data_IF_316234865897
#
_entry.id   IF_316234865897
#
_cell.length_a   1.000
_cell.length_b   1.000
_cell.length_c   1.000
_cell.angle_alpha   90.00
_cell.angle_beta   90.00
_cell.angle_gamma   90.00
#
_symmetry.space_group_name_H-M   'P 1'
#
loop_
_entity.id
_entity.type
_entity.pdbx_description
1 polymer ?
#
# COMPACT_ATOMS: atom_id res chain seq x y z
N UNK A 1 -29.66 -89.79 -21.82
CA UNK A 1 -30.07 -88.38 -21.79
C UNK A 1 -28.48 -87.67 -21.31
N UNK A 2 -28.01 -87.12 -21.77
CA UNK A 2 -26.43 -86.46 -21.00
C UNK A 2 -26.66 -84.85 -20.40
N UNK A 3 -26.47 -84.65 -19.59
CA UNK A 3 -26.62 -83.31 -18.83
C UNK A 3 -24.59 -82.50 -19.02
N UNK A 4 -24.06 -82.01 -20.11
CA UNK A 4 -22.87 -81.71 -19.89
C UNK A 4 -23.20 -80.05 -20.22
N UNK A 5 -22.00 -79.33 -19.23
CA UNK A 5 -21.61 -77.99 -20.01
C UNK A 5 -22.11 -76.95 -18.75
N UNK A 6 -21.55 -75.82 -18.51
CA UNK A 6 -20.14 -75.59 -18.37
C UNK A 6 -19.93 -74.46 -17.75
N UNK A 7 -18.33 -74.38 -16.90
CA UNK A 7 -18.69 -73.05 -16.41
C UNK A 7 -18.03 -72.14 -17.16
N UNK A 8 -18.92 -70.85 -17.17
CA UNK A 8 -18.23 -69.47 -17.78
C UNK A 8 -16.67 -69.00 -17.09
N UNK A 9 -15.95 -69.22 -17.45
CA UNK A 9 -14.93 -68.25 -17.02
C UNK A 9 -14.79 -67.10 -17.91
N UNK A 10 -15.41 -65.85 -17.46
CA UNK A 10 -14.77 -64.56 -18.35
C UNK A 10 -13.38 -64.23 -18.25
N UNK A 11 -12.60 -64.20 -19.06
CA UNK A 11 -11.59 -63.67 -19.37
C UNK A 11 -12.00 -62.47 -19.70
N UNK A 12 -11.69 -61.62 -18.27
CA UNK A 12 -11.27 -60.29 -18.67
C UNK A 12 -10.14 -59.88 -19.58
N UNK A 13 -10.84 -59.13 -20.89
CA UNK A 13 -9.61 -58.63 -21.88
C UNK A 13 -9.68 -57.74 -21.43
N UNK A 14 -8.10 -57.06 -20.95
CA UNK A 14 -7.82 -56.05 -20.20
C UNK A 14 -7.34 -55.10 -22.00
N UNK A 15 -8.33 -54.41 -22.23
CA UNK A 15 -7.75 -52.93 -22.81
C UNK A 15 -6.74 -52.44 -22.39
N UNK A 16 -6.00 -52.45 -23.42
CA UNK A 16 -4.73 -51.14 -22.37
C UNK A 16 -5.08 -50.03 -22.19
N UNK A 17 -5.74 -49.50 -21.26
CA UNK A 17 -5.68 -47.75 -20.67
C UNK A 17 -4.72 -46.98 -21.61
N UNK A 18 -4.79 -47.01 -22.34
CA UNK A 18 -4.54 -45.31 -23.06
C UNK A 18 -5.01 -44.73 -22.61
N UNK A 19 -5.36 -43.96 -21.81
CA UNK A 19 -6.07 -42.84 -21.17
C UNK A 19 -5.60 -41.69 -22.13
N UNK A 20 -6.02 -41.22 -23.22
CA UNK A 20 -5.74 -39.96 -23.73
C UNK A 20 -5.43 -38.95 -23.11
N UNK A 21 -4.01 -38.83 -23.34
CA UNK A 21 -3.36 -37.35 -22.60
C UNK A 21 -3.64 -36.85 -22.81
N UNK A 22 -4.21 -35.53 -22.36
CA UNK A 22 -4.98 -34.11 -22.85
C UNK A 22 -4.02 -33.51 -23.19
N UNK A 23 -3.95 -33.08 -24.81
CA UNK A 23 -3.02 -32.18 -25.21
C UNK A 23 -3.96 -30.91 -25.26
N UNK A 24 -2.45 -29.83 -25.08
CA UNK A 24 -3.33 -28.09 -24.92
C UNK A 24 -1.85 -27.94 -25.90
N UNK A 25 -2.60 -27.53 -27.09
CA UNK A 25 -1.81 -26.83 -28.52
C UNK A 25 -1.68 -25.51 -27.73
N UNK A 26 -0.78 -24.49 -28.27
CA UNK A 26 -0.53 -23.09 -28.26
C UNK A 26 -1.27 -22.52 -28.95
N UNK A 27 -1.88 -21.79 -29.14
CA UNK A 27 -2.83 -21.15 -29.89
C UNK A 27 -1.93 -19.69 -30.42
N UNK A 28 -1.26 -19.15 -29.64
CA UNK A 28 -1.09 -17.58 -30.10
C UNK A 28 0.58 -18.07 -30.07
N UNK A 29 1.77 -17.85 -30.78
CA UNK A 29 3.07 -17.75 -30.73
C UNK A 29 3.62 -16.53 -31.07
N UNK A 30 3.98 -15.47 -30.21
CA UNK A 30 4.14 -13.98 -30.87
C UNK A 30 5.22 -13.43 -29.79
N UNK A 31 6.64 -13.69 -30.36
CA UNK A 31 7.75 -12.92 -29.75
C UNK A 31 8.14 -14.32 -28.82
N UNK A 32 7.77 -15.68 -28.77
CA UNK A 32 8.35 -15.99 -27.40
C UNK A 32 7.16 -16.14 -26.48
N UNK A 33 6.12 -16.00 -26.60
CA UNK A 33 4.82 -16.34 -26.28
C UNK A 33 4.09 -16.91 -26.61
N UNK A 34 3.88 -17.96 -25.89
CA UNK A 34 2.82 -19.24 -26.35
C UNK A 34 1.20 -18.48 -25.10
N UNK A 35 -0.01 -18.48 -25.48
CA UNK A 35 -1.17 -18.48 -25.13
C UNK A 35 -1.99 -19.78 -25.15
N UNK A 36 -2.58 -20.45 -24.34
CA UNK A 36 -3.24 -21.10 -23.96
C UNK A 36 -4.31 -20.71 -23.38
N UNK A 37 -5.88 -20.78 -24.79
CA UNK A 37 -7.28 -20.31 -24.99
C UNK A 37 -8.09 -21.13 -24.57
N UNK A 38 -8.70 -20.70 -23.80
CA UNK A 38 -9.91 -22.19 -23.49
C UNK A 38 -9.59 -23.35 -22.57
N UNK A 39 -8.54 -23.09 -22.18
CA UNK A 39 -7.85 -24.40 -21.29
C UNK A 39 -8.79 -25.26 -20.36
N UNK A 40 -8.71 -26.45 -20.01
CA UNK A 40 -9.65 -26.85 -19.28
C UNK A 40 -8.83 -28.24 -18.68
N UNK A 41 -8.20 -27.88 -17.53
CA UNK A 41 -7.53 -29.38 -16.82
C UNK A 41 -8.07 -29.49 -15.58
N UNK A 42 -8.63 -30.79 -15.07
CA UNK A 42 -8.90 -31.24 -14.00
C UNK A 42 -8.07 -31.98 -12.82
N UNK A 43 -8.00 -32.21 -11.71
CA UNK A 43 -7.05 -32.24 -10.91
C UNK A 43 -6.72 -33.74 -11.37
N UNK A 44 -7.60 -35.25 -12.25
CA UNK A 44 -6.81 -35.91 -12.64
C UNK A 44 -6.10 -36.01 -13.68
N UNK A 45 -6.03 -34.73 -14.55
CA UNK A 45 -5.32 -34.62 -15.73
C UNK A 45 -4.07 -33.63 -15.37
N UNK A 46 -4.08 -33.03 -14.19
CA UNK A 46 -2.58 -32.70 -14.02
C UNK A 46 -1.47 -33.32 -14.34
N UNK A 47 -1.04 -34.51 -14.04
CA UNK A 47 0.00 -34.91 -14.42
C UNK A 47 0.36 -35.26 -15.94
N UNK A 48 -0.82 -35.70 -16.37
CA UNK A 48 -0.75 -36.15 -17.67
C UNK A 48 -1.59 -35.52 -18.89
N UNK A 49 -1.15 -33.95 -18.83
CA UNK A 49 -1.86 -33.13 -19.64
C UNK A 49 -0.08 -32.66 -20.14
N UNK A 50 0.10 -33.12 -21.65
CA UNK A 50 0.65 -32.63 -22.55
C UNK A 50 0.51 -31.43 -22.93
N UNK A 51 1.85 -30.60 -23.60
CA UNK A 51 1.96 -29.44 -24.04
C UNK A 51 2.48 -29.19 -25.63
N UNK A 52 1.69 -28.58 -26.35
CA UNK A 52 2.44 -28.90 -27.66
C UNK A 52 2.76 -27.53 -27.96
N UNK A 53 3.98 -26.69 -28.94
CA UNK A 53 4.29 -25.82 -29.62
C UNK A 53 5.06 -26.59 -31.06
N UNK A 54 5.67 -25.41 -32.01
CA UNK A 54 6.37 -25.78 -33.32
C UNK A 54 7.47 -25.14 -32.24
N UNK A 55 7.67 -24.22 -31.49
CA UNK A 55 8.50 -23.06 -31.11
C UNK A 55 9.13 -23.46 -29.74
N UNK A 56 8.25 -25.20 -29.14
CA UNK A 56 8.56 -25.50 -27.45
C UNK A 56 10.24 -24.65 -27.11
N UNK A 57 11.33 -25.21 -27.58
CA UNK A 57 13.05 -25.06 -26.76
C UNK A 57 12.95 -23.40 -26.90
N UNK A 58 12.14 -22.73 -27.75
CA UNK A 58 12.65 -21.02 -27.58
C UNK A 58 11.81 -20.11 -27.01
N UNK A 59 10.48 -20.97 -26.59
CA UNK A 59 9.38 -20.05 -25.65
C UNK A 59 9.78 -19.62 -24.50
N UNK A 60 9.46 -18.31 -24.00
CA UNK A 60 10.08 -17.58 -22.46
C UNK A 60 8.81 -17.34 -22.08
N UNK A 61 7.46 -17.54 -22.35
CA UNK A 61 6.37 -16.60 -21.46
C UNK A 61 4.93 -17.69 -22.26
N UNK A 62 4.18 -18.34 -21.02
CA UNK A 62 2.78 -18.85 -21.07
C UNK A 62 1.83 -18.50 -20.86
N UNK A 63 1.03 -17.97 -20.99
CA UNK A 63 -0.32 -17.49 -20.58
C UNK A 63 -1.45 -18.55 -20.84
N UNK A 64 -2.26 -18.11 -19.72
CA UNK A 64 -3.61 -19.00 -19.57
C UNK A 64 -4.58 -17.98 -19.66
N UNK A 65 -5.50 -18.02 -20.65
CA UNK A 65 -6.87 -16.70 -21.18
C UNK A 65 -7.57 -17.83 -20.88
N UNK A 66 -8.58 -17.11 -20.67
CA UNK A 66 -9.95 -17.33 -20.26
C UNK A 66 -9.81 -19.49 -20.01
N UNK A 67 -9.26 -19.55 -19.11
CA UNK A 67 -9.12 -21.21 -18.86
C UNK A 67 -9.31 -21.49 -17.55
N UNK A 68 -9.41 -22.93 -17.27
CA UNK A 68 -9.38 -23.19 -15.66
C UNK A 68 -8.54 -24.38 -15.85
N UNK A 69 -7.85 -24.31 -14.72
CA UNK A 69 -6.75 -25.43 -13.94
C UNK A 69 -7.10 -25.75 -12.88
N UNK A 70 -7.49 -27.13 -12.41
CA UNK A 70 -7.00 -27.53 -10.99
C UNK A 70 -5.84 -26.98 -10.03
N UNK A 71 -4.97 -27.44 -10.93
CA UNK A 71 -3.06 -26.59 -10.25
C UNK A 71 -2.56 -26.74 -11.94
N UNK A 72 -1.37 -25.63 -11.53
CA UNK A 72 -0.57 -25.92 -12.85
C UNK A 72 0.30 -27.52 -13.04
N UNK A 73 0.14 -27.79 -14.46
CA UNK A 73 0.40 -29.03 -14.98
C UNK A 73 2.08 -29.03 -14.69
N UNK A 74 2.63 -29.88 -14.05
CA UNK A 74 4.28 -29.82 -14.25
C UNK A 74 5.09 -29.67 -15.82
N UNK A 75 4.29 -30.80 -16.05
CA UNK A 75 5.03 -31.62 -17.43
C UNK A 75 5.38 -30.42 -18.81
N UNK A 76 4.38 -29.20 -18.26
CA UNK A 76 4.83 -27.32 -18.89
C UNK A 76 5.98 -27.07 -18.72
N UNK A 77 6.93 -27.51 -18.04
CA UNK A 77 8.12 -27.22 -17.27
C UNK A 77 9.45 -27.84 -17.96
N UNK A 78 8.85 -29.20 -17.92
CA UNK A 78 9.64 -30.13 -19.19
C UNK A 78 9.78 -29.66 -20.59
N UNK A 79 9.04 -29.15 -20.89
CA UNK A 79 8.36 -29.10 -22.54
C UNK A 79 8.81 -27.89 -22.92
N UNK A 80 8.78 -26.88 -22.41
CA UNK A 80 9.23 -25.35 -22.12
C UNK A 80 10.69 -24.62 -21.44
N UNK A 81 11.73 -25.82 -21.53
CA UNK A 81 12.98 -25.19 -20.44
C UNK A 81 13.40 -24.50 -20.91
N UNK A 82 13.14 -23.08 -21.60
CA UNK A 82 12.97 -21.73 -21.53
C UNK A 82 12.08 -21.26 -20.99
N UNK A 83 10.86 -21.17 -20.52
CA UNK A 83 9.96 -20.58 -19.59
C UNK A 83 10.73 -19.61 -18.63
N UNK A 84 10.47 -18.52 -18.71
CA UNK A 84 11.35 -17.19 -17.91
C UNK A 84 9.68 -16.48 -17.17
N UNK A 85 8.25 -16.61 -17.74
CA UNK A 85 7.24 -16.09 -17.24
C UNK A 85 6.18 -16.98 -17.62
N UNK A 86 5.53 -17.00 -16.37
CA UNK A 86 4.14 -18.12 -16.31
C UNK A 86 3.21 -16.77 -15.75
N UNK A 87 1.69 -17.04 -16.50
CA UNK A 87 0.81 -15.99 -16.10
C UNK A 87 -0.54 -17.22 -16.09
N UNK A 88 -0.94 -17.59 -15.45
CA UNK A 88 -2.26 -18.40 -14.81
C UNK A 88 -3.13 -17.43 -14.07
N UNK A 89 -3.66 -15.85 -14.17
CA UNK A 89 -4.10 -15.08 -13.62
C UNK A 89 -5.96 -15.49 -13.72
N UNK A 90 -6.42 -15.52 -12.43
CA UNK A 90 -8.14 -15.75 -12.59
C UNK A 90 -8.20 -16.97 -13.44
N UNK A 91 -7.55 -18.21 -12.94
CA UNK A 91 -7.33 -19.15 -13.94
C UNK A 91 -8.15 -20.43 -12.92
N UNK A 92 -8.90 -20.41 -11.96
CA UNK A 92 -9.77 -21.26 -10.98
C UNK A 92 -8.66 -22.68 -9.90
N UNK A 93 -7.60 -22.02 -10.60
CA UNK A 93 -6.00 -22.96 -9.48
C UNK A 93 -6.48 -23.05 -8.07
N UNK A 94 -6.70 -24.42 -7.17
CA UNK A 94 -6.97 -24.43 -6.19
C UNK A 94 -6.33 -24.86 -5.34
N UNK A 95 -4.49 -25.35 -5.69
CA UNK A 95 -3.66 -25.34 -5.07
C UNK A 95 -2.17 -25.34 -5.81
N UNK A 96 -1.42 -24.76 -4.71
CA UNK A 96 0.26 -25.31 -5.41
C UNK A 96 0.37 -26.62 -4.96
N UNK A 97 1.20 -27.15 -5.81
CA UNK A 97 1.53 -28.75 -4.99
C UNK A 97 3.11 -28.61 -5.00
N UNK A 98 3.52 -29.01 -3.80
CA UNK A 98 5.13 -29.50 -3.60
C UNK A 98 5.52 -30.18 -4.19
N UNK A 99 7.03 -29.78 -5.27
CA UNK A 99 7.22 -30.37 -5.97
C UNK A 99 7.46 -30.23 -7.81
N UNK A 100 5.74 -29.41 -7.68
CA UNK A 100 5.30 -29.15 -9.23
C UNK A 100 6.01 -27.82 -10.00
N UNK A 101 7.18 -27.46 -9.53
CA UNK A 101 8.10 -26.98 -9.92
C UNK A 101 9.38 -27.44 -10.21
N UNK A 102 9.74 -28.54 -10.12
CA UNK A 102 11.28 -28.98 -10.03
C UNK A 102 12.31 -29.09 -11.34
N UNK A 103 11.26 -29.24 -12.60
CA UNK A 103 12.07 -28.75 -13.74
C UNK A 103 11.79 -27.22 -14.38
N UNK A 104 11.21 -26.66 -13.18
CA UNK A 104 11.11 -24.92 -13.50
C UNK A 104 12.17 -23.75 -13.62
N UNK A 105 13.42 -24.30 -14.31
CA UNK A 105 14.84 -23.67 -13.96
C UNK A 105 15.27 -22.47 -14.41
N UNK A 106 14.54 -22.13 -15.56
CA UNK A 106 14.58 -21.07 -15.80
C UNK A 106 13.45 -19.82 -15.77
N UNK A 107 12.74 -20.24 -14.39
CA UNK A 107 11.69 -19.20 -14.36
C UNK A 107 11.92 -18.56 -13.73
N UNK A 108 11.64 -17.31 -13.50
CA UNK A 108 11.82 -15.84 -13.47
C UNK A 108 10.40 -15.44 -12.33
N UNK A 109 8.95 -15.41 -13.31
CA UNK A 109 8.26 -14.78 -12.90
C UNK A 109 6.62 -15.51 -12.82
N UNK A 110 6.33 -15.80 -11.96
CA UNK A 110 5.24 -16.47 -11.88
C UNK A 110 3.82 -15.75 -11.07
N UNK A 111 2.56 -15.60 -12.15
CA UNK A 111 1.23 -14.83 -12.10
C UNK A 111 0.26 -15.91 -11.80
N UNK A 112 -0.04 -16.04 -10.08
CA UNK A 112 -1.11 -16.62 -10.15
C UNK A 112 -2.56 -15.76 -9.39
N UNK A 113 -2.64 -14.67 -9.25
CA UNK A 113 -3.60 -13.63 -9.08
C UNK A 113 -4.63 -14.29 -9.37
N UNK A 114 -5.92 -14.05 -8.34
CA UNK A 114 -7.25 -14.14 -8.68
C UNK A 114 -7.71 -15.35 -8.42
N UNK A 115 -7.13 -16.84 -8.21
CA UNK A 115 -7.01 -17.98 -8.56
C UNK A 115 -7.89 -18.64 -6.77
N UNK A 116 -7.82 -19.70 -6.39
CA UNK A 116 -8.74 -19.77 -5.27
C UNK A 116 -7.38 -21.19 -4.59
N UNK A 117 -6.23 -20.75 -4.44
CA UNK A 117 -5.22 -21.16 -3.59
C UNK A 117 -5.78 -21.04 -2.25
N UNK A 118 -5.90 -22.00 -1.38
CA UNK A 118 -6.14 -21.96 -0.14
C UNK A 118 -5.07 -21.79 1.00
N UNK A 119 -3.88 -22.47 0.34
CA UNK A 119 -2.49 -22.87 1.34
C UNK A 119 -1.38 -23.22 0.60
N UNK A 120 -0.01 -22.99 1.19
CA UNK A 120 0.85 -23.03 0.04
C UNK A 120 1.82 -23.84 0.98
N UNK A 121 1.76 -25.21 0.65
CA UNK A 121 2.84 -26.36 1.20
C UNK A 121 3.88 -26.26 1.44
N UNK A 122 4.66 -27.12 2.26
CA UNK A 122 6.25 -27.06 2.14
C UNK A 122 7.03 -27.43 0.79
N UNK A 123 7.95 -26.55 0.60
CA UNK A 123 8.97 -26.29 -0.67
C UNK A 123 7.63 -25.96 -1.81
N UNK A 124 6.96 -25.57 -1.72
CA UNK A 124 5.71 -25.26 -2.84
C UNK A 124 6.56 -24.82 -3.81
N UNK A 125 7.24 -24.08 -4.45
CA UNK A 125 8.66 -23.78 -5.65
C UNK A 125 9.58 -24.06 -5.56
N UNK A 126 9.68 -25.97 -5.22
CA UNK A 126 10.92 -26.32 -5.54
C UNK A 126 11.56 -26.49 -6.70
N UNK A 127 12.72 -26.11 -7.23
CA UNK A 127 13.24 -26.32 -8.19
C UNK A 127 13.56 -24.84 -8.96
N UNK A 128 12.62 -24.21 -8.61
CA UNK A 128 12.03 -22.82 -8.93
C UNK A 128 13.22 -21.47 -9.33
N UNK A 129 14.49 -21.84 -8.54
CA UNK A 129 15.50 -20.99 -7.67
C UNK A 129 16.09 -19.37 -8.49
N UNK A 130 15.50 -19.57 -9.57
CA UNK A 130 15.74 -18.07 -10.38
C UNK A 130 14.16 -17.79 -10.15
N UNK A 131 13.29 -17.64 -9.14
CA UNK A 131 11.98 -16.88 -9.46
C UNK A 131 12.40 -15.04 -8.70
N UNK A 132 11.94 -14.45 -9.35
CA UNK A 132 12.38 -12.97 -9.03
C UNK A 132 10.95 -12.61 -8.23
N UNK A 133 9.91 -12.81 -9.00
CA UNK A 133 8.41 -12.70 -8.22
C UNK A 133 7.86 -13.61 -8.71
N UNK A 134 6.99 -13.66 -7.28
CA UNK A 134 6.02 -14.35 -7.18
C UNK A 134 4.50 -13.39 -7.04
N UNK A 135 3.94 -13.43 -7.66
CA UNK A 135 2.26 -12.93 -7.76
C UNK A 135 1.29 -13.65 -7.21
N UNK A 136 0.56 -13.97 -5.76
CA UNK A 136 -0.33 -14.48 -5.48
C UNK A 136 -1.13 -14.34 -4.94
N UNK A 137 -1.41 -12.31 -4.85
CA UNK A 137 -2.86 -11.77 -5.03
C UNK A 137 -3.91 -12.55 -5.13
N UNK A 138 -5.05 -11.55 -4.38
CA UNK A 138 -6.10 -12.26 -4.53
C UNK A 138 -6.97 -13.52 -4.38
N UNK A 139 -6.07 -14.48 -3.74
CA UNK A 139 -6.14 -16.23 -3.27
C UNK A 139 -7.27 -16.22 -2.02
N UNK A 140 -7.38 -17.12 -1.77
CA UNK A 140 -7.86 -17.65 -0.08
C UNK A 140 -6.72 -18.06 0.41
N UNK A 141 -5.29 -17.94 0.84
CA UNK A 141 -4.16 -18.67 1.21
C UNK A 141 -4.76 -18.48 3.10
N UNK A 142 -5.12 -19.02 3.48
CA UNK A 142 -5.05 -18.84 4.93
C UNK A 142 -3.73 -19.62 6.13
N UNK A 143 -3.28 -20.42 5.53
CA UNK A 143 -1.66 -21.41 5.53
C UNK A 143 -0.96 -20.94 4.69
N UNK A 144 0.79 -20.73 5.38
CA UNK A 144 1.71 -21.02 4.58
C UNK A 144 2.90 -21.59 5.39
N UNK A 145 3.41 -23.08 5.30
CA UNK A 145 4.50 -23.41 5.47
C UNK A 145 5.53 -22.92 5.58
N UNK A 146 6.24 -23.18 6.86
CA UNK A 146 7.47 -22.55 7.21
C UNK A 146 8.69 -22.57 6.37
N UNK A 147 8.14 -23.18 5.16
CA UNK A 147 9.42 -23.97 4.28
C UNK A 147 8.78 -23.75 3.09
N UNK A 148 7.60 -22.87 2.74
CA UNK A 148 7.07 -22.61 1.55
C UNK A 148 8.30 -22.02 0.54
N UNK A 149 8.97 -20.76 1.00
CA UNK A 149 9.34 -20.27 0.21
C UNK A 149 11.23 -20.24 -0.17
N UNK A 150 11.23 -21.72 0.58
CA UNK A 150 13.11 -22.33 1.07
C UNK A 150 13.66 -21.97 -0.39
N UNK A 151 14.81 -21.81 0.08
CA UNK A 151 16.30 -21.59 -1.59
C UNK A 151 15.38 -20.59 -2.73
N UNK A 152 14.60 -19.67 -2.27
CA UNK A 152 13.88 -18.83 -3.22
C UNK A 152 14.97 -17.18 -3.38
N UNK A 153 16.06 -17.72 -2.88
CA UNK A 153 17.39 -16.56 -2.70
C UNK A 153 16.91 -15.67 -3.72
N UNK A 154 17.03 -15.45 -4.90
CA UNK A 154 17.05 -14.33 -5.76
C UNK A 154 15.63 -13.55 -6.15
N UNK A 155 14.45 -14.02 -5.11
CA UNK A 155 13.36 -13.83 -4.73
C UNK A 155 13.14 -12.03 -4.47
N UNK A 156 12.78 -11.06 -5.52
CA UNK A 156 13.13 -9.57 -5.22
C UNK A 156 11.27 -8.79 -4.57
N UNK A 157 10.40 -9.71 -5.25
CA UNK A 157 8.71 -8.83 -5.19
C UNK A 157 7.76 -10.12 -4.72
N UNK A 158 7.26 -10.59 -3.75
CA UNK A 158 6.09 -11.28 -2.93
C UNK A 158 5.11 -10.90 -2.57
N UNK A 159 3.96 -11.02 -3.80
CA UNK A 159 2.24 -10.01 -3.71
C UNK A 159 1.70 -11.42 -2.81
N UNK A 160 0.90 -11.13 -1.78
CA UNK A 160 0.50 -11.84 -1.04
C UNK A 160 -0.70 -11.07 -0.57
N UNK A 161 -0.70 -10.00 -0.87
CA UNK A 161 -2.14 -8.79 -0.71
C UNK A 161 -3.47 -9.52 -1.07
N UNK A 162 -4.62 -9.42 -0.01
CA UNK A 162 -5.93 -9.89 -0.72
C UNK A 162 -5.87 -10.89 -0.57
N UNK A 163 -5.27 -11.92 0.71
CA UNK A 163 -5.63 -13.24 1.31
C UNK A 163 -6.27 -13.22 2.30
N UNK A 164 -6.18 -14.60 2.90
CA UNK A 164 -6.88 -14.50 4.68
C UNK A 164 -5.32 -15.36 5.59
N UNK A 165 -4.71 -14.59 5.12
CA UNK A 165 -3.62 -14.95 6.27
C UNK A 165 -3.79 -14.51 7.50
N UNK A 166 -4.00 -15.42 8.45
CA UNK A 166 -4.34 -14.83 10.19
C UNK A 166 -2.56 -14.90 10.48
N UNK A 167 -1.80 -15.91 10.43
CA UNK A 167 -0.72 -16.14 11.03
C UNK A 167 1.13 -15.79 10.30
N UNK A 168 2.00 -15.41 10.29
CA UNK A 168 2.78 -15.83 9.40
C UNK A 168 3.87 -16.56 10.35
N UNK A 169 4.33 -17.92 9.72
CA UNK A 169 5.50 -18.95 10.83
C UNK A 169 7.08 -17.71 10.71
N UNK A 170 8.02 -18.17 12.05
CA UNK A 170 9.04 -17.17 12.30
C UNK A 170 9.22 -17.42 10.54
N UNK A 171 10.00 -18.54 10.18
CA UNK A 171 10.74 -18.84 9.51
C UNK A 171 10.21 -18.68 8.02
N UNK A 172 9.13 -18.25 7.59
CA UNK A 172 8.39 -18.01 6.06
C UNK A 172 9.53 -17.49 5.01
N UNK A 173 10.18 -16.51 5.73
CA UNK A 173 11.00 -15.44 4.51
C UNK A 173 12.56 -15.48 4.73
N UNK A 174 13.15 -16.57 5.47
CA UNK A 174 14.38 -17.26 6.04
C UNK A 174 15.26 -16.98 4.93
N UNK A 175 15.00 -17.30 3.64
CA UNK A 175 16.09 -17.63 2.56
C UNK A 175 16.28 -16.62 1.75
N UNK A 176 15.31 -15.25 1.98
CA UNK A 176 14.52 -14.19 1.22
C UNK A 176 15.80 -12.95 0.98
N UNK A 177 16.74 -13.44 0.95
CA UNK A 177 17.94 -12.45 1.23
C UNK A 177 17.96 -11.19 -0.41
N UNK A 178 17.29 -11.38 -1.32
CA UNK A 178 17.40 -10.56 -2.32
C UNK A 178 15.81 -10.04 -2.53
N UNK A 179 14.56 -10.18 -1.20
CA UNK A 179 13.66 -9.54 -1.34
C UNK A 179 13.34 -8.05 -0.69
N UNK A 180 13.04 -7.05 -2.22
CA UNK A 180 13.00 -5.88 -1.89
C UNK A 180 11.92 -5.29 -1.51
N UNK A 181 10.76 -6.33 -2.21
CA UNK A 181 9.55 -5.54 -1.91
C UNK A 181 8.24 -6.74 -1.20
N UNK A 182 7.53 -6.72 -0.19
CA UNK A 182 6.64 -7.63 -0.04
C UNK A 182 5.75 -6.70 0.54
N UNK A 183 4.03 -7.67 -0.09
CA UNK A 183 2.80 -6.98 0.19
C UNK A 183 2.22 -8.20 0.57
N UNK A 184 1.03 -7.74 1.43
CA UNK A 184 0.48 -8.54 2.87
C UNK A 184 -0.54 -7.66 3.02
N UNK A 185 -1.11 -6.59 2.65
CA UNK A 185 -2.28 -5.69 2.72
C UNK A 185 -3.31 -6.29 2.20
N UNK A 186 -4.33 -6.04 3.35
CA UNK A 186 -5.89 -6.76 3.24
C UNK A 186 -5.79 -8.41 3.39
N UNK A 187 -5.17 -8.63 4.83
CA UNK A 187 -5.19 -9.75 5.26
C UNK A 187 -5.84 -9.96 6.57
N UNK A 188 -5.43 -11.22 7.38
CA UNK A 188 -6.24 -11.05 8.64
C UNK A 188 -5.10 -11.28 9.79
N UNK A 189 -3.83 -10.56 9.53
CA UNK A 189 -2.94 -10.90 10.55
C UNK A 189 -3.30 -9.67 11.70
N UNK A 190 -3.12 -10.84 12.91
CA UNK A 190 -3.58 -10.17 14.13
C UNK A 190 -1.80 -9.52 15.16
N UNK A 191 -0.62 -10.28 14.57
CA UNK A 191 0.65 -10.11 15.13
C UNK A 191 1.59 -10.29 13.97
N UNK A 192 2.64 -9.38 14.07
CA UNK A 192 4.11 -10.45 13.13
C UNK A 192 5.23 -10.53 14.18
N UNK A 193 5.70 -11.81 14.13
CA UNK A 193 6.60 -11.60 15.12
C UNK A 193 7.59 -10.99 14.34
N UNK A 194 8.84 -10.48 15.42
CA UNK A 194 10.57 -9.65 15.17
C UNK A 194 11.06 -10.64 14.19
N UNK A 195 10.81 -12.08 14.02
CA UNK A 195 11.88 -13.19 13.87
C UNK A 195 11.69 -13.16 12.06
N UNK A 196 10.50 -13.03 11.96
CA UNK A 196 9.56 -12.86 10.55
C UNK A 196 10.68 -12.44 9.55
N UNK A 197 11.06 -11.23 9.63
CA UNK A 197 12.31 -10.14 8.61
C UNK A 197 13.56 -10.72 8.84
N UNK A 198 14.02 -11.72 9.85
CA UNK A 198 15.46 -12.15 9.71
C UNK A 198 16.28 -12.38 8.89
N UNK A 199 15.72 -13.42 7.83
CA UNK A 199 15.94 -13.63 6.55
C UNK A 199 15.84 -12.35 5.01
N UNK A 200 15.53 -10.97 5.56
CA UNK A 200 15.33 -10.80 4.35
C UNK A 200 16.05 -9.17 4.37
N UNK A 201 17.19 -8.95 4.38
CA UNK A 201 18.45 -8.08 4.25
C UNK A 201 18.15 -6.39 3.47
N UNK A 202 17.62 -7.14 2.65
CA UNK A 202 17.75 -5.88 0.97
C UNK A 202 16.21 -5.75 1.26
N UNK A 203 14.74 -6.24 2.29
CA UNK A 203 13.39 -5.36 1.59
C UNK A 203 13.93 -3.99 2.76
N UNK A 204 12.95 -3.08 1.31
CA UNK A 204 13.17 -1.87 1.81
C UNK A 204 11.77 -1.54 1.59
N UNK A 205 10.65 -2.05 0.83
CA UNK A 205 9.27 -1.53 0.87
C UNK A 205 8.43 -2.93 1.41
N UNK A 206 7.65 -2.36 2.28
CA UNK A 206 6.40 -3.21 3.05
C UNK A 206 5.39 -2.69 3.21
N UNK A 207 4.20 -3.59 2.88
CA UNK A 207 2.58 -2.98 2.72
C UNK A 207 1.83 -4.42 3.66
N UNK A 208 1.78 -3.62 4.86
CA UNK A 208 0.98 -4.82 6.07
C UNK A 208 -0.33 -3.84 6.09
N UNK A 209 -0.83 -3.08 5.56
CA UNK A 209 -2.17 -2.39 5.84
C UNK A 209 -3.32 -3.09 5.72
N UNK A 210 -4.68 -2.65 6.60
CA UNK A 210 -5.73 -3.55 6.05
C UNK A 210 -5.63 -4.45 6.45
N UNK A 211 -5.09 -4.90 8.14
CA UNK A 211 -4.97 -6.12 8.77
C UNK A 211 -5.38 -6.12 10.60
N UNK A 212 -5.34 -6.97 11.12
CA UNK A 212 -5.66 -6.64 12.53
C UNK A 212 -4.63 -6.01 13.65
N UNK A 213 -3.56 -5.94 13.12
CA UNK A 213 -2.21 -5.81 14.10
C UNK A 213 -2.63 -4.08 15.44
N UNK A 214 -2.61 -5.14 16.62
CA UNK A 214 -2.29 -4.11 17.40
C UNK A 214 -1.19 -3.60 17.93
N UNK A 215 0.06 -3.69 17.74
CA UNK A 215 1.02 -3.76 17.63
C UNK A 215 1.77 -4.33 16.09
N UNK A 216 3.06 -3.28 16.21
CA UNK A 216 3.77 -3.64 15.04
C UNK A 216 5.43 -2.65 15.62
N UNK A 217 6.38 -3.75 16.02
CA UNK A 217 7.43 -3.51 16.40
C UNK A 217 8.30 -2.83 14.91
N UNK A 218 7.90 -1.69 14.43
CA UNK A 218 8.75 -0.56 13.31
C UNK A 218 10.28 -0.63 13.42
N UNK A 219 10.60 -0.91 15.20
CA UNK A 219 12.01 -0.97 15.21
C UNK A 219 13.14 -2.17 14.54
N UNK A 220 12.59 -3.26 14.31
CA UNK A 220 13.32 -4.40 14.18
C UNK A 220 13.97 -4.53 12.29
N UNK A 221 13.37 -3.11 11.81
CA UNK A 221 13.59 -2.47 10.77
C UNK A 221 14.70 -2.11 10.66
N UNK A 222 15.48 -1.36 11.85
CA UNK A 222 16.54 -0.56 12.08
C UNK A 222 18.34 -1.38 11.63
N UNK A 223 17.88 -1.95 10.44
CA UNK A 223 19.25 -2.85 10.32
C UNK A 223 20.14 -1.78 8.99
N UNK A 224 20.94 -2.21 8.51
CA UNK A 224 21.78 -1.39 8.48
C UNK A 224 21.42 -0.61 6.65
N UNK A 225 20.32 -0.26 6.26
CA UNK A 225 19.90 0.28 5.07
C UNK A 225 18.82 1.28 5.48
N UNK A 226 18.71 1.94 4.26
CA UNK A 226 18.21 2.75 4.38
C UNK A 226 16.30 2.24 4.30
N UNK A 227 15.22 2.32 4.91
CA UNK A 227 13.90 1.35 4.69
C UNK A 227 13.34 2.10 3.87
N UNK A 228 12.43 2.37 3.08
CA UNK A 228 11.65 3.29 2.03
C UNK A 228 10.73 3.40 2.56
N UNK A 229 9.90 2.20 2.70
CA UNK A 229 8.37 3.19 2.81
C UNK A 229 7.54 1.49 3.39
N UNK A 230 6.95 1.76 4.65
CA UNK A 230 6.36 0.83 5.99
C UNK A 230 4.72 1.90 5.54
N UNK A 231 4.00 0.81 4.90
CA UNK A 231 2.11 0.75 4.93
C UNK A 231 1.91 0.15 6.18
N UNK A 232 1.50 0.34 7.27
CA UNK A 232 0.52 -0.10 8.22
C UNK A 232 -0.92 0.58 8.39
N UNK A 233 -1.17 1.13 7.69
CA UNK A 233 -2.52 1.90 7.56
C UNK A 233 -3.85 1.03 7.99
N UNK A 234 -4.82 1.08 8.39
CA UNK A 234 -6.28 0.57 8.58
C UNK A 234 -5.40 -0.92 9.29
N UNK A 235 -4.79 -1.03 10.69
CA UNK A 235 -4.71 -1.90 11.72
C UNK A 235 -5.27 -1.01 12.75
N UNK A 236 -5.08 -1.96 14.03
CA UNK A 236 -5.29 -1.19 14.86
C UNK A 236 -4.20 -0.41 15.95
N UNK A 237 -3.64 -0.13 15.68
CA UNK A 237 -2.17 0.45 16.20
C UNK A 237 -2.02 1.69 17.15
N UNK A 238 -1.91 1.67 18.22
CA UNK A 238 -2.50 2.48 19.31
C UNK A 238 -0.95 3.35 19.70
N UNK A 239 0.25 2.81 19.16
CA UNK A 239 1.75 3.43 19.37
C UNK A 239 2.42 3.09 17.88
N UNK A 240 3.27 3.83 17.86
CA UNK A 240 4.54 3.82 16.96
C UNK A 240 5.59 4.08 17.58
N UNK A 241 6.53 2.94 17.00
CA UNK A 241 8.02 3.27 17.09
C UNK A 241 8.72 3.47 15.79
N UNK A 242 9.51 4.91 15.38
CA UNK A 242 9.79 4.76 14.07
C UNK A 242 11.19 4.53 14.33
N UNK A 243 11.90 3.82 13.49
CA UNK A 243 13.53 3.67 13.81
C UNK A 243 14.18 4.85 12.80
N UNK A 244 15.14 5.14 13.07
CA UNK A 244 15.96 6.17 12.58
C UNK A 244 16.29 6.31 11.21
N UNK A 245 16.41 4.94 10.18
CA UNK A 245 16.40 4.93 8.69
C UNK A 245 15.29 4.34 7.72
N UNK A 246 14.14 4.77 8.44
CA UNK A 246 12.95 4.66 7.86
C UNK A 246 12.45 6.24 6.75
N UNK A 247 12.27 5.83 5.49
CA UNK A 247 11.85 7.31 5.15
C UNK A 247 10.88 7.39 5.32
N UNK A 248 9.67 7.07 4.80
CA UNK A 248 8.29 6.73 4.88
C UNK A 248 7.40 6.01 5.44
N UNK A 249 7.06 6.55 6.50
CA UNK A 249 5.82 5.72 7.40
C UNK A 249 4.56 6.22 6.67
N UNK A 250 3.18 5.33 6.23
CA UNK A 250 1.98 5.52 6.13
C UNK A 250 0.95 4.55 7.15
N UNK A 251 0.64 5.09 8.00
CA UNK A 251 -0.55 4.32 9.37
C UNK A 251 -1.66 5.37 9.53
N UNK A 252 -2.23 5.43 8.21
CA UNK A 252 -3.58 5.75 8.41
C UNK A 252 -4.68 5.18 8.78
N UNK A 253 -5.97 5.95 9.32
CA UNK A 253 -6.99 5.17 9.85
C UNK A 253 -6.76 3.32 11.18
N UNK A 254 -5.75 4.32 12.14
CA UNK A 254 -5.07 3.10 13.45
C UNK A 254 -6.21 3.86 14.72
N UNK A 255 -5.58 3.80 15.59
CA UNK A 255 -6.07 4.18 17.22
C UNK A 255 -4.75 4.99 17.68
N UNK A 256 -4.23 5.52 16.93
CA UNK A 256 -2.46 5.75 17.06
C UNK A 256 -2.20 7.41 18.24
N UNK A 257 -1.77 7.00 19.20
CA UNK A 257 -2.24 7.97 20.52
C UNK A 257 -0.80 8.52 20.28
N UNK A 258 0.86 7.64 20.40
CA UNK A 258 1.87 8.39 20.68
C UNK A 258 2.71 7.87 19.61
N UNK A 259 3.23 8.36 19.15
CA UNK A 259 4.76 8.50 18.64
C UNK A 259 6.11 8.69 18.57
N UNK A 260 6.78 7.45 18.95
CA UNK A 260 8.27 7.57 19.38
C UNK A 260 9.48 7.46 18.41
N UNK A 261 10.43 7.75 18.50
CA UNK A 261 11.89 7.65 17.57
C UNK A 261 12.64 6.38 17.82
N UNK A 262 13.38 6.14 17.30
CA UNK A 262 15.03 5.59 17.77
C UNK A 262 15.80 5.93 17.55
N UNK A 263 15.97 7.21 17.00
CA UNK A 263 16.67 7.93 16.30
C UNK A 263 17.53 8.89 17.78
N UNK A 264 18.89 8.64 17.69
CA UNK A 264 19.46 9.20 18.63
C UNK A 264 20.36 10.05 17.99
N UNK A 265 20.82 10.24 16.62
CA UNK A 265 21.54 11.29 16.07
C UNK A 265 20.91 11.16 14.49
N UNK A 266 19.41 12.10 14.59
CA UNK A 266 19.04 12.24 13.70
C UNK A 266 17.99 11.16 12.96
N UNK A 267 16.92 11.83 11.92
CA UNK A 267 15.84 10.69 11.49
C UNK A 267 15.79 10.84 9.94
N UNK A 268 16.18 9.53 9.41
CA UNK A 268 15.94 9.83 7.66
C UNK A 268 14.35 10.12 7.52
N UNK A 269 13.57 10.34 8.08
CA UNK A 269 12.03 9.94 7.59
C UNK A 269 11.87 11.55 7.21
N UNK A 270 11.25 11.41 5.70
CA UNK A 270 11.00 12.78 4.76
C UNK A 270 9.47 12.74 4.62
N UNK A 271 8.62 11.72 4.70
CA UNK A 271 6.86 12.03 4.68
C UNK A 271 6.47 10.90 6.35
N UNK A 272 5.22 11.82 6.82
CA UNK A 272 4.88 11.09 7.68
C UNK A 272 2.99 11.34 7.51
N UNK A 273 2.63 10.44 7.45
CA UNK A 273 1.10 10.12 7.38
C UNK A 273 0.33 9.38 7.98
N UNK A 274 -0.54 10.27 9.11
CA UNK A 274 -0.87 9.56 10.37
C UNK A 274 -2.47 9.93 10.07
N UNK A 275 -3.02 10.17 8.90
CA UNK A 275 -4.50 11.31 9.36
C UNK A 275 -5.43 9.45 10.08
N UNK A 276 -6.77 10.52 10.79
CA UNK A 276 -7.69 9.55 11.14
C UNK A 276 -6.91 8.55 11.74
N UNK A 277 -6.21 9.04 13.33
CA UNK A 277 -5.99 8.61 14.17
C UNK A 277 -6.65 9.31 15.27
N UNK A 278 -5.94 9.12 16.55
CA UNK A 278 -6.28 9.83 18.06
C UNK A 278 -5.03 10.47 18.55
N UNK A 279 -4.35 11.40 17.81
CA UNK A 279 -3.45 12.06 18.41
C UNK A 279 -4.28 13.40 18.64
N UNK A 280 -3.75 13.88 20.10
CA UNK A 280 -4.38 14.86 20.43
C UNK A 280 -3.47 16.14 20.41
N UNK A 281 -2.05 16.27 20.13
CA UNK A 281 -1.30 17.03 20.23
C UNK A 281 -0.05 16.82 19.13
N UNK A 282 0.60 17.88 18.43
CA UNK A 282 2.02 17.39 17.52
C UNK A 282 2.76 17.88 17.99
N UNK A 283 3.18 18.82 19.25
CA UNK A 283 4.04 18.80 20.40
C UNK A 283 4.93 17.77 20.58
N UNK A 284 3.99 16.60 21.10
CA UNK A 284 4.55 15.29 21.35
C UNK A 284 5.54 14.59 20.55
N UNK A 285 5.55 15.27 19.07
CA UNK A 285 6.02 14.62 18.36
C UNK A 285 7.47 14.41 17.95
N UNK A 286 7.93 13.31 18.23
CA UNK A 286 9.84 13.36 17.64
C UNK A 286 10.15 14.44 17.16
N UNK A 287 11.13 15.12 16.77
CA UNK A 287 12.22 15.75 16.09
C UNK A 287 12.40 14.79 15.00
N UNK A 288 12.02 15.57 13.45
CA UNK A 288 12.50 14.85 11.80
C UNK A 288 13.07 15.35 11.47
N UNK A 289 14.43 15.88 11.62
CA UNK A 289 15.19 16.66 10.91
C UNK A 289 15.12 17.11 9.37
N UNK A 290 15.02 15.61 8.80
CA UNK A 290 14.46 15.33 7.43
C UNK A 290 12.97 15.49 6.94
N UNK A 291 12.01 15.66 7.68
CA UNK A 291 10.75 15.65 7.30
C UNK A 291 10.12 16.67 6.71
N UNK A 292 9.61 16.38 5.46
CA UNK A 292 9.04 17.42 4.56
C UNK A 292 7.56 17.51 4.26
N UNK A 293 7.42 16.34 4.78
CA UNK A 293 5.75 16.47 4.58
C UNK A 293 5.15 15.55 6.13
N UNK A 294 4.07 16.37 6.25
CA UNK A 294 3.51 15.64 7.68
C UNK A 294 2.20 15.75 7.68
N UNK A 295 1.00 14.89 7.61
CA UNK A 295 -0.31 14.37 7.41
C UNK A 295 -0.72 13.87 8.94
N UNK A 296 -1.37 14.82 9.72
CA UNK A 296 -2.03 14.64 10.83
C UNK A 296 -3.47 14.88 10.99
N UNK A 297 -3.99 14.83 9.70
CA UNK A 297 -5.65 15.20 9.47
C UNK A 297 -6.71 13.84 9.76
N UNK A 298 -7.81 14.36 10.66
CA UNK A 298 -8.67 13.75 10.78
C UNK A 298 -7.83 13.38 12.81
N UNK A 299 -7.30 14.07 13.32
CA UNK A 299 -7.02 13.27 14.24
C UNK A 299 -7.78 14.47 15.42
N UNK A 300 -7.29 14.24 16.77
CA UNK A 300 -7.73 15.35 17.97
C UNK A 300 -7.15 16.37 18.64
N UNK A 301 -6.67 17.21 17.44
CA UNK A 301 -5.27 17.90 17.75
C UNK A 301 -6.73 19.24 18.34
N UNK A 302 -6.14 19.96 19.60
CA UNK A 302 -6.95 20.89 19.90
C UNK A 302 -6.58 22.57 20.04
N UNK A 303 -5.22 22.85 19.83
CA UNK A 303 -4.26 23.20 19.69
C UNK A 303 -3.23 23.48 19.18
N UNK A 304 -2.55 24.31 18.23
CA UNK A 304 -1.56 24.42 17.54
C UNK A 304 -1.13 25.71 17.37
N UNK A 305 0.38 25.11 17.38
CA UNK A 305 1.35 26.78 17.63
C UNK A 305 2.55 26.48 16.38
N UNK A 306 2.75 27.74 15.78
CA UNK A 306 3.68 27.58 14.77
C UNK A 306 5.22 27.24 15.35
N UNK A 307 5.67 27.26 16.47
CA UNK A 307 6.53 26.63 17.36
C UNK A 307 6.96 25.58 17.40
N UNK A 308 5.63 24.55 17.18
CA UNK A 308 5.99 23.10 17.07
C UNK A 308 6.16 22.89 15.83
N UNK A 309 6.31 23.92 14.46
CA UNK A 309 6.79 23.28 13.32
C UNK A 309 8.36 23.69 13.10
N UNK A 310 9.04 24.79 13.98
CA UNK A 310 10.25 25.35 13.74
C UNK A 310 10.98 23.80 14.06
N UNK A 311 10.90 23.04 15.20
CA UNK A 311 11.54 21.83 14.81
C UNK A 311 11.94 20.72 14.06
N UNK A 312 10.94 21.17 12.76
CA UNK A 312 10.70 20.41 11.52
C UNK A 312 11.54 21.19 10.29
N UNK A 313 12.84 21.45 10.00
CA UNK A 313 13.61 23.27 9.15
C UNK A 313 13.81 22.28 8.14
N UNK A 314 12.85 21.01 7.55
CA UNK A 314 12.74 20.85 6.04
C UNK A 314 11.22 20.45 5.69
N UNK A 315 10.14 21.17 6.43
CA UNK A 315 8.93 20.60 6.45
C UNK A 315 8.25 22.06 5.81
N UNK A 316 7.83 21.18 4.64
CA UNK A 316 7.36 21.97 3.19
C UNK A 316 5.62 21.77 3.26
N UNK A 317 5.04 20.49 3.50
CA UNK A 317 3.78 20.70 3.61
C UNK A 317 3.07 19.81 4.75
N UNK A 318 2.14 20.94 5.60
CA UNK A 318 1.49 20.46 6.82
C UNK A 318 0.56 20.24 7.11
N UNK A 319 -0.61 19.45 6.86
CA UNK A 319 -1.69 18.82 7.15
C UNK A 319 -2.38 18.62 8.56
N UNK A 320 -3.28 19.42 8.93
CA UNK A 320 -4.07 19.58 10.48
C UNK A 320 -5.87 19.52 9.88
N UNK A 321 -5.79 18.93 8.45
CA UNK A 321 -7.30 19.20 8.30
C UNK A 321 -8.56 18.64 9.13
N UNK A 322 -9.32 18.47 9.74
CA UNK A 322 -10.57 17.98 10.24
C UNK A 322 -10.15 17.49 11.86
N UNK A 323 -9.09 18.27 12.40
CA UNK A 323 -9.21 18.20 13.79
C UNK A 323 -10.34 19.47 14.74
N UNK A 324 -9.91 18.94 16.34
CA UNK A 324 -10.61 20.21 16.82
C UNK A 324 -10.17 21.70 17.03
N UNK A 325 -9.29 22.01 15.99
CA UNK A 325 -8.73 23.40 16.30
C UNK A 325 -9.79 24.71 16.31
N UNK A 326 -9.46 25.18 17.39
CA UNK A 326 -10.32 26.61 17.63
C UNK A 326 -9.39 28.07 17.62
N UNK A 327 -8.08 27.98 17.34
CA UNK A 327 -7.56 29.12 17.37
C UNK A 327 -5.90 28.18 17.23
N UNK A 328 -4.73 29.21 16.71
CA UNK A 328 -4.07 29.18 16.03
C UNK A 328 -2.39 30.30 16.89
N UNK A 329 -2.35 29.58 17.40
CA UNK A 329 -1.27 30.71 18.37
C UNK A 329 0.41 30.52 17.10
N UNK A 330 1.47 31.67 17.53
CA UNK A 330 2.54 31.79 17.01
C UNK A 330 3.48 32.07 17.90
N UNK A 331 4.17 31.03 18.58
CA UNK A 331 4.90 31.78 19.68
C UNK A 331 6.89 31.13 18.89
N UNK A 332 6.99 31.55 17.60
CA UNK A 332 8.42 31.41 17.18
C UNK A 332 8.88 32.99 17.04
N UNK A 333 10.46 32.93 17.15
CA UNK A 333 10.97 34.09 17.74
C UNK A 333 11.65 34.74 16.71
N UNK A 334 11.67 34.06 15.35
CA UNK A 334 12.13 34.24 14.03
C UNK A 334 11.52 33.56 12.88
N UNK A 335 11.35 34.29 12.02
CA UNK A 335 10.57 33.86 10.68
C UNK A 335 11.27 32.25 10.31
N UNK A 336 10.41 31.61 9.98
CA UNK A 336 10.63 30.02 9.20
C UNK A 336 9.99 30.26 7.21
N UNK A 337 11.03 29.87 6.65
CA UNK A 337 11.04 30.00 5.24
C UNK A 337 10.55 28.70 4.52
N UNK A 338 10.77 27.69 5.20
CA UNK A 338 10.61 26.01 4.60
C UNK A 338 9.52 25.30 4.16
N UNK A 339 8.51 26.37 5.04
CA UNK A 339 6.67 25.77 4.80
C UNK A 339 6.17 26.66 3.73
N UNK A 340 5.16 25.85 3.16
CA UNK A 340 4.87 26.16 1.59
C UNK A 340 3.18 26.03 1.69
N UNK A 341 3.15 25.08 2.25
CA UNK A 341 1.42 24.30 2.62
C UNK A 341 1.47 23.94 3.83
N UNK A 342 -0.36 24.79 4.06
CA UNK A 342 -0.77 24.90 5.21
C UNK A 342 -1.99 24.55 4.93
N UNK A 343 -2.45 23.17 5.13
CA UNK A 343 -3.69 22.80 5.27
C UNK A 343 -4.65 22.86 6.68
N UNK A 344 -5.74 23.52 6.88
CA UNK A 344 -6.57 23.78 7.98
C UNK A 344 -8.00 23.96 7.88
N UNK A 345 -8.24 23.18 7.05
CA UNK A 345 -9.77 22.75 6.39
C UNK A 345 -10.53 22.00 7.70
N UNK A 346 -11.75 21.67 7.66
CA UNK A 346 -13.13 21.24 8.42
C UNK A 346 -12.15 21.36 10.09
N UNK A 347 -12.00 22.18 10.34
CA UNK A 347 -12.06 22.46 12.41
C UNK A 347 -12.84 23.37 12.82
N UNK A 348 -12.91 23.80 13.73
CA UNK A 348 -13.19 24.77 14.39
C UNK A 348 -13.37 26.48 14.68
N UNK A 349 -11.98 26.73 13.59
CA UNK A 349 -12.26 28.03 13.98
C UNK A 349 -13.39 29.11 13.66
N UNK A 350 -13.81 29.70 14.71
CA UNK A 350 -14.38 31.02 14.48
C UNK A 350 -13.88 32.33 13.89
N UNK A 351 -12.86 32.52 14.89
CA UNK A 351 -12.12 33.96 14.05
C UNK A 351 -10.52 33.15 14.25
N UNK A 352 -9.89 33.92 13.26
CA UNK A 352 -8.86 33.86 12.79
C UNK A 352 -8.04 35.47 12.62
N UNK A 353 -6.75 35.46 13.31
CA UNK A 353 -5.81 36.07 12.89
C UNK A 353 -4.77 35.68 12.52
N UNK A 354 -4.81 36.69 10.87
CA UNK A 354 -3.59 35.83 10.06
C UNK A 354 -2.32 36.58 10.26
N UNK A 355 -2.35 37.97 11.63
CA UNK A 355 -0.97 38.74 11.85
C UNK A 355 -0.06 36.89 12.63
N UNK A 356 -1.01 36.38 13.48
CA UNK A 356 -0.18 35.22 13.96
C UNK A 356 0.76 34.12 12.69
N UNK A 357 0.62 34.74 11.21
CA UNK A 357 1.50 34.05 10.71
C UNK A 357 2.71 34.71 9.50
N UNK A 358 2.51 36.48 10.26
CA UNK A 358 3.40 36.74 9.72
C UNK A 358 5.09 36.33 10.07
N UNK A 359 5.64 35.28 10.76
CA UNK A 359 6.75 34.50 10.70
C UNK A 359 7.13 33.57 9.66
N UNK A 360 5.63 33.38 9.12
CA UNK A 360 4.98 32.00 7.43
C UNK A 360 5.68 32.72 6.40
N UNK A 361 6.44 33.49 6.15
CA UNK A 361 6.14 34.68 5.08
C UNK A 361 6.01 33.95 3.65
N UNK A 362 6.45 32.51 3.62
CA UNK A 362 6.82 31.59 2.42
C UNK A 362 5.61 31.04 2.22
N UNK A 363 4.45 30.37 2.60
CA UNK A 363 3.34 30.04 2.37
C UNK A 363 2.40 30.57 1.19
N UNK A 364 2.63 29.43 0.28
CA UNK A 364 1.65 29.79 -0.83
C UNK A 364 0.62 29.19 -0.46
N UNK A 365 0.42 28.11 -0.01
CA UNK A 365 -1.20 27.84 0.16
C UNK A 365 -2.00 27.91 1.65
N UNK A 366 -2.83 28.84 2.03
CA UNK A 366 -3.19 28.50 2.99
C UNK A 366 -4.74 27.76 2.44
N UNK A 367 -4.99 26.86 3.48
CA UNK A 367 -6.32 26.12 3.20
C UNK A 367 -7.58 26.52 4.12
N UNK A 368 -8.43 26.91 4.69
CA UNK A 368 -9.38 27.56 5.58
C UNK A 368 -10.59 26.73 5.44
N UNK A 369 -10.85 25.89 4.54
CA UNK A 369 -12.31 25.55 4.01
C UNK A 369 -12.93 24.95 5.22
N UNK A 370 -14.43 25.05 5.10
CA UNK A 370 -15.36 24.39 5.95
C UNK A 370 -14.66 24.29 7.59
N UNK A 371 -14.75 25.50 7.72
CA UNK A 371 -14.42 26.16 8.96
C UNK A 371 -16.17 26.67 10.02
N UNK A 372 -15.82 27.41 10.61
CA UNK A 372 -17.22 28.49 11.37
C UNK A 372 -16.09 29.79 11.42
N UNK A 373 -15.51 30.37 10.32
CA UNK A 373 -15.39 31.73 10.55
C UNK A 373 -15.86 32.72 9.89
N UNK A 374 -16.55 33.52 10.93
CA UNK A 374 -17.15 34.87 11.10
C UNK A 374 -16.31 36.38 10.25
N UNK A 375 -15.30 35.92 10.69
CA UNK A 375 -14.44 36.94 10.63
C UNK A 375 -12.83 36.48 10.39
N UNK A 376 -12.06 37.07 9.38
CA UNK A 376 -10.18 36.54 8.86
C UNK A 376 -10.16 38.31 8.97
N UNK A 377 -9.28 38.11 10.22
CA UNK A 377 -8.39 39.75 10.21
C UNK A 377 -7.02 39.43 9.68
N UNK A 378 -6.35 40.58 9.69
CA UNK A 378 -5.29 40.64 8.80
C UNK A 378 -4.81 42.16 8.90
N UNK A 379 -4.04 42.78 9.07
CA UNK A 379 -3.30 44.01 8.99
C UNK A 379 -2.52 44.89 7.82
N UNK A 380 -1.82 43.59 7.11
CA UNK A 380 -1.12 44.08 6.32
C UNK A 380 -0.72 42.54 5.51
N UNK A 381 -1.20 41.98 4.47
CA UNK A 381 -1.42 40.92 3.93
C UNK A 381 -0.04 40.66 3.26
N UNK A 382 -0.31 41.66 2.17
CA UNK A 382 0.57 41.70 1.63
C UNK A 382 2.36 41.51 1.99
N UNK A 383 2.36 42.41 3.02
CA UNK A 383 3.75 42.65 2.94
C UNK A 383 3.75 40.79 4.06
N UNK A 384 2.84 40.59 4.88
CA UNK A 384 2.93 39.31 6.21
C UNK A 384 2.80 38.27 5.06
N UNK A 385 1.99 37.90 3.62
CA UNK A 385 2.35 36.78 3.04
C UNK A 385 2.95 37.55 1.43
N UNK A 386 3.59 37.78 0.89
CA UNK A 386 4.30 38.28 -0.17
C UNK A 386 4.08 37.22 -1.71
N UNK A 387 3.86 35.72 -1.24
CA UNK A 387 4.20 34.99 -1.94
C UNK A 387 3.14 33.88 -1.96
N UNK A 388 2.04 34.47 -1.44
CA UNK A 388 1.01 33.71 -1.23
C UNK A 388 -0.25 33.62 -2.61
N UNK A 389 -0.02 32.73 -3.05
CA UNK A 389 -1.00 32.60 -3.88
C UNK A 389 -2.70 32.16 -4.50
N UNK A 390 -2.66 31.33 -3.15
CA UNK A 390 -4.20 31.10 -2.88
C UNK A 390 -4.63 30.46 -1.30
N UNK A 391 -6.19 31.42 -1.37
CA UNK A 391 -6.36 31.19 -0.49
C UNK A 391 -7.72 30.42 -0.10
N UNK A 392 -7.81 29.61 0.25
CA UNK A 392 -9.38 28.38 0.22
C UNK A 392 -10.33 29.08 1.25
N UNK A 393 -11.44 29.26 1.31
CA UNK A 393 -12.37 29.85 2.46
C UNK A 393 -14.09 29.73 2.48
N UNK A 394 -13.99 28.37 1.16
CA UNK A 394 -15.20 28.23 1.29
C UNK A 394 -16.03 27.13 2.05
N UNK A 395 -17.60 27.27 2.14
CA UNK A 395 -18.07 26.86 3.75
C UNK A 395 -17.74 26.97 4.83
N UNK A 396 -17.63 28.33 4.83
CA UNK A 396 -17.41 28.99 6.29
C UNK A 396 -18.50 29.74 6.21
N UNK A 397 -18.52 31.05 7.27
CA UNK A 397 -19.91 31.95 8.29
C UNK A 397 -19.47 32.69 8.18
N UNK A 398 -18.76 33.87 6.96
CA UNK A 398 -18.21 34.92 7.10
C UNK A 398 -19.84 36.22 7.43
N UNK A 399 -19.68 37.14 8.20
CA UNK A 399 -20.15 38.11 8.56
C UNK A 399 -19.93 39.17 7.36
N UNK A 400 -21.10 39.68 6.86
CA UNK A 400 -21.25 40.51 5.84
C UNK A 400 -19.99 41.86 5.99
N UNK A 401 -20.55 42.35 7.26
CA UNK A 401 -19.29 43.84 7.49
C UNK A 401 -18.53 43.49 8.12
N UNK A 402 -17.95 41.97 8.50
CA UNK A 402 -16.58 41.46 8.88
C UNK A 402 -15.77 41.25 7.69
N UNK A 403 -16.41 41.02 6.67
CA UNK A 403 -15.29 40.59 5.37
C UNK A 403 -15.17 42.24 4.63
N UNK A 404 -15.21 43.43 4.83
CA UNK A 404 -14.68 44.58 4.31
C UNK A 404 -13.38 44.85 4.51
N UNK A 405 -13.01 44.87 5.80
CA UNK A 405 -11.34 44.67 5.62
C UNK A 405 -10.34 44.06 5.03
N UNK A 406 -10.98 42.65 5.01
CA UNK A 406 -10.18 41.92 4.63
C UNK A 406 -9.77 41.78 2.99
N UNK A 407 -11.42 41.91 1.96
CA UNK A 407 -11.52 42.09 0.50
C UNK A 407 -10.87 43.20 0.43
N UNK A 408 -10.39 44.69 1.36
CA UNK A 408 -9.20 45.53 0.57
C UNK A 408 -7.96 44.75 0.70
N UNK A 409 -7.36 44.38 1.55
CA UNK A 409 -5.95 43.61 1.90
C UNK A 409 -5.94 42.07 0.51
N UNK A 410 -7.30 41.81 0.66
CA UNK A 410 -6.79 40.48 -0.99
C UNK A 410 -6.81 41.48 -2.09
N UNK A 411 -7.68 42.19 -2.29
CA UNK A 411 -7.36 43.25 -3.45
C UNK A 411 -6.16 43.83 -4.46
N UNK A 412 -5.65 44.15 -3.27
CA UNK A 412 -4.27 44.64 -3.29
C UNK A 412 -3.01 43.35 -3.25
N UNK A 413 -3.61 42.06 -3.00
CA UNK A 413 -2.79 41.11 -2.59
C UNK A 413 -2.92 39.84 -3.98
N UNK A 414 -2.07 39.24 -4.47
CA UNK A 414 -1.74 38.08 -5.44
C UNK A 414 -2.57 37.21 -4.91
N UNK A 415 -2.93 37.14 -4.52
CA UNK A 415 -3.95 36.00 -3.61
C UNK A 415 -5.26 35.60 -4.55
N UNK A 416 -5.33 34.26 -4.55
CA UNK A 416 -6.35 33.93 -5.41
C UNK A 416 -7.55 33.09 -4.08
N UNK A 417 -8.66 33.74 -4.13
CA UNK A 417 -9.05 33.41 -3.22
C UNK A 417 -11.00 33.74 -3.21
N UNK A 418 -11.19 33.50 -4.65
CA UNK A 418 -12.54 33.57 -4.92
C UNK A 418 -13.74 32.65 -5.34
N UNK A 419 -14.74 32.75 -4.35
CA UNK A 419 -15.52 31.57 -4.45
C UNK A 419 -16.99 32.23 -5.46
N UNK A 420 -17.52 30.87 -5.92
CA UNK A 420 -18.44 31.01 -6.88
C UNK A 420 -20.14 31.12 -5.72
N UNK A 421 -21.05 31.31 -6.99
CA UNK A 421 -22.43 31.28 -6.09
C UNK A 421 -22.78 29.57 -5.44
N UNK A 422 -22.08 28.75 -6.66
CA UNK A 422 -22.07 27.57 -6.07
C UNK A 422 -21.75 27.19 -4.76
N UNK A 423 -20.61 27.87 -4.42
CA UNK A 423 -19.66 27.52 -2.99
C UNK A 423 -20.66 27.98 -1.85
N UNK A 424 -21.80 29.03 -2.26
CA UNK A 424 -22.39 29.75 -1.10
C UNK A 424 -23.51 28.83 -0.85
N UNK A 425 -24.11 28.82 0.74
CA UNK A 425 -25.64 28.39 1.34
C UNK A 425 -26.52 30.03 0.81
N UNK A 426 -27.52 28.69 0.63
CA UNK A 426 -28.45 29.39 -0.20
C UNK A 426 -29.29 30.99 0.96
N UNK A 427 -28.65 30.63 2.30
CA UNK A 427 -29.28 32.09 3.27
C UNK A 427 -28.04 32.56 2.85
N UNK A 428 -26.54 32.85 2.03
CA UNK A 428 -25.35 33.34 1.78
C UNK A 428 -26.14 34.22 0.42
N UNK A 429 -25.04 35.84 0.72
CA UNK A 429 -24.72 36.41 -0.39
C UNK A 429 -23.52 36.60 -0.93
N UNK A 430 -23.10 36.25 -1.99
CA UNK A 430 -21.71 36.32 -2.58
C UNK A 430 -21.39 38.00 -2.66
N UNK A 431 -20.41 38.64 -1.71
CA UNK A 431 -19.77 39.91 -1.89
C UNK A 431 -17.92 39.55 -2.46
N UNK A 432 -18.30 40.28 -3.44
CA UNK A 432 -16.41 40.69 -4.11
C UNK A 432 -15.33 38.85 -3.99
N UNK A 433 -16.56 37.57 -4.47
CA UNK A 433 -16.03 36.31 -4.31
C UNK A 433 -15.60 35.82 -2.95
N UNK A 434 -16.77 36.38 -2.05
CA UNK A 434 -16.95 35.58 -0.70
C UNK A 434 -18.47 35.72 0.17
N UNK A 435 -18.48 34.42 0.40
CA UNK A 435 -19.97 34.06 0.60
C UNK A 435 -19.95 34.10 1.87
N UNK A 436 -20.90 35.50 2.55
CA UNK A 436 -21.48 35.64 3.91
C UNK A 436 -22.81 36.09 3.83
N UNK A 437 -23.11 36.16 5.28
CA UNK A 437 -24.20 35.91 5.72
C UNK A 437 -24.83 37.49 6.28
#
# INVERSE_FOLDING_TARGET
MVKLCAVLVLVAIALPQSAFSKQLVCKMEVNSRCSLIGAKVSSDEIMSTEFTSPSASTLTTVQFARSTLAAIPPVMFETFTKLVALYAISSDIKQVQSNNFASAKSLQSLHLAGNKIHALPSEAFFGANRLQTIDLSDNAITTIDGTAFKRLRNLKTLLLGGNSIVELNSAVFDDLSEMETLELQQNALSSVEETVFRGCPSLTTLNISHNALKTFNLAQFERRWNFDLIDASYNHLESVRIPQNLRQLVAIGNGIRTVESTAVNGSELILLKLPHNKLASMDELPVFDKLISLDLSFNRIREFDFRSVARFGKLVLLKLDGNQLESVSNGLTEPITHLKYVHLADNQFVQLDLDVLRTVPRVLKLDLRRNKLERLMVTDLSGSFPVMVRMMLEGNRFRCEDTRPLLKQLAGSITAYTMTRSDCRKDQNLIDGICCS
#
